data_IF_905343080998
#
_entry.id   IF_905343080998
#
_cell.length_a   1.000
_cell.length_b   1.000
_cell.length_c   1.000
_cell.angle_alpha   90.00
_cell.angle_beta   90.00
_cell.angle_gamma   90.00
#
_symmetry.space_group_name_H-M   'P 1'
#
loop_
_entity.id
_entity.type
_entity.pdbx_description
1 polymer ?
#
# COMPACT_ATOMS: atom_id res chain seq x y z
N UNK A 1 28.00 -33.48 -41.70
CA UNK A 1 26.88 -32.97 -40.98
C UNK A 1 27.30 -32.46 -39.84
N UNK A 2 26.89 -31.32 -39.23
CA UNK A 2 27.31 -30.51 -37.51
C UNK A 2 26.21 -30.73 -37.73
N UNK A 3 25.57 -31.26 -35.86
CA UNK A 3 24.91 -31.09 -35.10
C UNK A 3 24.22 -29.69 -34.99
N UNK A 4 23.67 -29.50 -35.20
CA UNK A 4 22.97 -28.06 -34.28
C UNK A 4 22.06 -28.63 -32.95
N UNK A 5 23.00 -28.18 -31.99
CA UNK A 5 22.48 -28.26 -30.38
C UNK A 5 21.43 -27.45 -30.36
N UNK A 6 20.19 -27.78 -30.34
CA UNK A 6 19.22 -26.20 -30.01
C UNK A 6 19.30 -25.67 -29.18
N UNK A 7 19.89 -24.00 -28.78
CA UNK A 7 20.23 -22.98 -27.96
C UNK A 7 19.11 -23.51 -26.98
N UNK A 8 17.44 -23.50 -27.18
CA UNK A 8 16.72 -23.99 -26.22
C UNK A 8 16.93 -24.70 -24.89
N UNK A 9 17.81 -25.64 -25.13
CA UNK A 9 18.22 -26.88 -24.19
C UNK A 9 18.86 -26.09 -23.06
N UNK A 10 19.56 -24.99 -23.47
CA UNK A 10 20.39 -24.78 -22.54
C UNK A 10 19.75 -23.90 -20.98
N UNK A 11 19.25 -22.89 -21.84
CA UNK A 11 18.39 -22.28 -21.51
C UNK A 11 17.02 -22.58 -20.36
N UNK A 12 16.76 -23.47 -20.65
CA UNK A 12 15.95 -24.56 -19.58
C UNK A 12 16.88 -25.37 -18.60
N UNK A 13 18.12 -25.49 -18.45
CA UNK A 13 18.66 -26.61 -17.56
C UNK A 13 19.04 -25.21 -17.02
N UNK A 14 19.21 -23.92 -17.47
CA UNK A 14 19.89 -22.82 -16.74
C UNK A 14 18.86 -22.13 -15.84
N UNK A 15 17.57 -22.39 -15.93
CA UNK A 15 16.80 -21.61 -15.06
C UNK A 15 16.08 -23.04 -14.19
N UNK A 16 16.55 -24.27 -14.38
CA UNK A 16 16.28 -25.01 -13.33
C UNK A 16 16.63 -24.58 -12.30
N UNK A 17 18.26 -24.89 -12.43
CA UNK A 17 19.70 -24.93 -11.35
C UNK A 17 19.42 -24.04 -10.62
N UNK A 18 18.92 -22.73 -11.09
CA UNK A 18 18.76 -21.11 -10.25
C UNK A 18 17.88 -21.47 -9.46
N UNK A 19 16.66 -21.71 -9.87
CA UNK A 19 15.58 -22.35 -8.89
C UNK A 19 15.54 -23.21 -7.71
N UNK A 20 15.92 -24.50 -7.93
CA UNK A 20 16.71 -25.61 -6.84
C UNK A 20 17.78 -24.15 -5.95
N UNK A 21 18.43 -23.58 -6.79
CA UNK A 21 19.40 -23.25 -5.67
C UNK A 21 18.28 -22.07 -4.40
N UNK A 22 17.54 -21.31 -5.05
CA UNK A 22 16.67 -19.98 -4.10
C UNK A 22 15.89 -20.86 -3.27
N UNK A 23 15.46 -22.61 -3.78
CA UNK A 23 14.65 -23.02 -2.67
C UNK A 23 15.35 -23.43 -1.74
N UNK A 24 16.41 -24.27 -2.27
CA UNK A 24 17.30 -24.51 -0.58
C UNK A 24 17.85 -23.61 0.18
N UNK A 25 18.29 -22.10 -0.78
CA UNK A 25 18.79 -21.02 0.57
C UNK A 25 17.17 -20.70 1.07
N UNK A 26 16.49 -20.67 0.62
CA UNK A 26 14.95 -20.69 1.56
C UNK A 26 14.70 -21.12 2.74
N UNK A 27 14.59 -22.63 2.54
CA UNK A 27 14.27 -23.87 3.16
C UNK A 27 15.19 -23.76 4.06
N UNK A 28 16.79 -23.26 4.18
CA UNK A 28 17.51 -23.57 5.47
C UNK A 28 17.76 -22.26 5.90
N UNK A 29 16.64 -21.26 5.49
CA UNK A 29 17.24 -19.30 6.61
C UNK A 29 15.22 -19.87 7.42
N UNK A 30 14.31 -20.47 6.54
CA UNK A 30 13.18 -20.33 7.03
C UNK A 30 12.69 -20.52 8.25
N UNK A 31 13.33 -21.68 9.26
CA UNK A 31 13.07 -21.52 10.86
C UNK A 31 12.98 -20.11 11.55
N UNK A 32 14.45 -19.46 11.28
CA UNK A 32 14.15 -17.81 11.86
C UNK A 32 13.83 -16.83 11.11
N UNK A 33 13.48 -16.83 9.68
CA UNK A 33 12.39 -15.97 9.61
C UNK A 33 11.51 -16.02 10.13
N UNK A 34 10.73 -17.45 10.40
CA UNK A 34 9.37 -17.87 11.14
C UNK A 34 9.74 -17.31 12.38
N UNK A 35 11.10 -17.23 13.53
CA UNK A 35 11.18 -15.93 14.61
C UNK A 35 11.22 -15.02 14.43
N UNK A 36 11.68 -14.49 13.24
CA UNK A 36 11.94 -13.31 13.30
C UNK A 36 10.02 -12.38 12.93
N UNK A 37 9.34 -13.00 11.83
CA UNK A 37 8.22 -12.70 11.80
C UNK A 37 7.17 -12.30 13.17
N UNK A 38 7.35 -13.56 14.35
CA UNK A 38 6.46 -13.94 15.41
C UNK A 38 7.10 -12.26 16.46
N UNK A 39 8.72 -12.37 16.41
CA UNK A 39 9.22 -11.42 16.99
C UNK A 39 8.09 -10.01 16.65
N UNK A 40 8.61 -9.65 15.03
CA UNK A 40 7.93 -8.14 14.32
C UNK A 40 6.30 -7.99 15.46
N UNK A 41 5.59 -9.55 15.03
CA UNK A 41 3.99 -9.30 14.96
C UNK A 41 3.66 -9.29 16.70
N UNK A 42 4.68 -9.64 17.12
CA UNK A 42 4.53 -9.51 18.95
C UNK A 42 4.85 -8.01 19.03
N UNK A 43 5.14 -7.39 18.46
CA UNK A 43 6.01 -5.94 19.04
C UNK A 43 6.14 -5.22 17.95
N UNK A 44 4.35 -4.51 17.37
CA UNK A 44 3.79 -4.14 16.67
C UNK A 44 4.30 -1.94 16.70
N UNK A 45 4.60 -1.50 16.15
CA UNK A 45 5.00 -0.26 16.02
C UNK A 45 4.08 0.48 15.13
N UNK A 46 3.06 1.48 15.65
CA UNK A 46 2.40 2.67 14.90
C UNK A 46 2.99 3.47 13.62
N UNK A 47 1.93 3.99 12.69
CA UNK A 47 3.18 4.65 11.62
C UNK A 47 3.50 5.73 12.61
N UNK A 48 4.88 6.44 12.10
CA UNK A 48 5.94 7.49 12.29
C UNK A 48 6.69 7.24 13.87
N UNK A 49 6.45 5.76 14.28
CA UNK A 49 6.75 5.26 15.83
C UNK A 49 8.15 3.95 15.24
N UNK A 50 8.27 3.45 14.40
CA UNK A 50 8.72 2.12 13.80
C UNK A 50 9.90 2.35 13.93
N UNK A 51 10.68 2.76 15.15
CA UNK A 51 12.09 2.63 15.40
C UNK A 51 12.72 1.94 15.91
N UNK A 52 12.33 -0.06 16.99
CA UNK A 52 12.65 -0.94 16.57
C UNK A 52 12.66 -1.89 15.42
N UNK A 53 11.51 -1.50 14.51
CA UNK A 53 11.07 -2.62 13.43
C UNK A 53 12.30 -1.90 12.60
N UNK A 54 12.55 -0.68 11.75
CA UNK A 54 13.32 -0.06 11.15
C UNK A 54 14.73 -0.51 11.64
N UNK A 55 14.89 -0.37 13.07
CA UNK A 55 16.85 -0.44 13.38
C UNK A 55 16.66 -2.32 13.00
N UNK A 56 15.82 -2.88 13.74
CA UNK A 56 15.85 -4.92 13.40
C UNK A 56 16.06 -4.95 11.70
N UNK A 57 15.05 -4.95 11.04
CA UNK A 57 15.26 -4.23 9.80
C UNK A 57 17.10 -3.78 9.20
N UNK A 58 17.32 -2.69 9.72
CA UNK A 58 18.49 -2.30 9.23
C UNK A 58 20.23 -3.17 9.54
N UNK A 59 19.72 -3.39 10.82
CA UNK A 59 21.00 -4.85 11.62
C UNK A 59 20.21 -6.32 10.71
N UNK A 60 19.45 -6.75 9.86
CA UNK A 60 19.53 -7.79 9.31
C UNK A 60 20.16 -7.54 8.10
N UNK A 61 19.89 -6.32 7.49
CA UNK A 61 20.27 -6.14 6.14
C UNK A 61 21.99 -6.16 5.69
N UNK A 62 22.44 -5.33 7.26
CA UNK A 62 23.96 -4.85 7.19
C UNK A 62 24.63 -6.42 7.28
N UNK A 63 24.07 -7.71 7.79
CA UNK A 63 24.25 -8.52 8.00
C UNK A 63 24.47 -9.50 6.97
N UNK A 64 23.20 -8.97 6.09
CA UNK A 64 23.52 -9.41 4.42
C UNK A 64 24.21 -9.07 3.86
N UNK A 65 25.00 -7.62 4.27
CA UNK A 65 26.28 -7.15 3.29
C UNK A 65 25.73 -6.36 2.73
N UNK A 66 24.61 -5.58 2.88
CA UNK A 66 24.63 -4.29 2.32
C UNK A 66 24.59 -2.96 3.11
N UNK A 67 24.45 -2.10 2.13
CA UNK A 67 25.30 -0.49 2.90
C UNK A 67 24.04 0.15 3.06
N UNK A 68 23.52 0.35 4.30
CA UNK A 68 22.77 0.40 5.06
C UNK A 68 22.78 1.70 5.42
N UNK A 69 21.59 2.58 5.28
CA UNK A 69 21.17 4.14 5.66
C UNK A 69 20.35 4.18 6.09
N UNK A 70 19.94 4.44 8.18
CA UNK A 70 18.42 4.89 8.77
C UNK A 70 18.26 6.17 8.89
N UNK A 71 16.96 6.03 9.10
CA UNK A 71 16.50 7.47 9.80
C UNK A 71 16.02 8.54 8.06
N UNK A 72 16.19 7.62 7.21
CA UNK A 72 15.66 8.42 5.81
C UNK A 72 14.02 8.53 5.55
N UNK A 73 14.02 10.11 5.34
CA UNK A 73 12.53 10.83 5.58
C UNK A 73 12.48 11.63 6.00
N UNK A 74 12.01 12.70 5.42
CA UNK A 74 11.64 13.85 6.11
C UNK A 74 10.11 14.21 6.54
N UNK A 75 9.07 14.30 7.13
CA UNK A 75 7.59 14.74 7.39
C UNK A 75 7.35 16.08 7.23
N UNK A 76 6.62 16.98 6.57
CA UNK A 76 6.51 18.21 6.15
C UNK A 76 6.28 19.30 7.82
N UNK A 77 5.83 18.82 8.63
CA UNK A 77 6.49 19.55 10.47
C UNK A 77 7.79 19.18 10.43
N UNK A 78 8.83 18.69 9.88
CA UNK A 78 10.51 18.72 9.93
C UNK A 78 10.32 17.39 11.03
N UNK A 79 9.95 16.28 11.20
CA UNK A 79 10.11 15.08 11.96
C UNK A 79 10.79 14.55 11.23
N UNK A 80 11.86 13.31 11.57
CA UNK A 80 12.66 12.68 11.08
C UNK A 80 11.84 11.18 10.53
N UNK A 81 11.94 10.74 9.71
CA UNK A 81 11.45 9.27 9.41
C UNK A 81 12.02 8.02 9.78
N UNK A 82 11.60 6.72 9.68
CA UNK A 82 12.31 5.99 10.16
C UNK A 82 12.60 5.17 9.52
N UNK A 83 12.85 5.68 7.93
CA UNK A 83 12.74 4.83 6.48
C UNK A 83 14.35 4.73 6.94
N UNK A 84 14.36 3.11 5.53
CA UNK A 84 15.44 2.48 5.90
C UNK A 84 16.03 2.29 4.74
N UNK A 85 17.15 2.71 3.89
CA UNK A 85 17.63 2.39 2.51
C UNK A 85 19.23 1.70 3.03
N UNK A 86 19.24 0.19 1.46
CA UNK A 86 19.97 -0.34 1.86
C UNK A 86 20.57 -1.11 0.55
N UNK A 87 21.96 -0.55 0.43
CA UNK A 87 22.27 -0.86 -0.95
C UNK A 87 23.00 -2.09 -0.91
N UNK A 88 22.82 -2.56 -2.17
CA UNK A 88 24.00 -3.69 -2.76
C UNK A 88 24.24 -4.18 -4.21
N UNK A 89 25.61 -3.70 -4.02
CA UNK A 89 26.22 -3.22 -5.55
C UNK A 89 26.99 -4.74 -5.93
N UNK A 90 26.50 -4.84 -7.35
CA UNK A 90 27.26 -6.47 -7.80
C UNK A 90 27.32 -6.21 -9.37
N UNK A 91 28.69 -5.27 -10.00
CA UNK A 91 28.32 -4.97 -11.33
C UNK A 91 28.01 -3.83 -11.81
N UNK A 92 28.05 -3.86 -13.45
CA UNK A 92 27.22 -2.98 -14.27
C UNK A 92 25.95 -3.77 -14.16
N UNK A 93 24.89 -2.44 -14.33
CA UNK A 93 23.41 -3.03 -14.73
C UNK A 93 22.27 -2.47 -13.82
N UNK A 94 21.26 -2.79 -14.38
CA UNK A 94 20.13 -1.67 -13.86
C UNK A 94 19.93 -1.56 -12.33
N UNK A 95 19.48 -0.61 -11.92
CA UNK A 95 18.86 -0.63 -10.43
C UNK A 95 17.55 -0.71 -10.21
N UNK A 96 17.50 -2.04 -9.16
CA UNK A 96 16.39 -2.79 -8.62
C UNK A 96 15.81 -1.99 -7.52
N UNK A 97 14.98 -1.08 -7.23
CA UNK A 97 14.83 -1.02 -6.09
C UNK A 97 13.35 -2.19 -5.55
N UNK A 98 13.37 -2.45 -4.53
CA UNK A 98 12.22 -3.34 -3.64
C UNK A 98 11.70 -2.88 -2.59
N UNK A 99 10.33 -2.26 -1.99
CA UNK A 99 9.83 -2.03 -1.09
C UNK A 99 9.68 -2.67 -0.06
N UNK A 100 9.38 -2.69 0.78
CA UNK A 100 9.01 -3.19 2.25
C UNK A 100 7.73 -2.09 2.88
N UNK A 101 7.13 -1.76 3.18
CA UNK A 101 6.59 -1.29 4.88
C UNK A 101 6.76 -1.81 6.23
N UNK A 102 6.79 -1.34 7.06
CA UNK A 102 6.51 -1.63 8.30
C UNK A 102 5.66 -0.91 9.21
N UNK A 103 4.90 -0.11 9.20
CA UNK A 103 4.16 0.17 10.22
C UNK A 103 3.29 -0.89 10.64
N UNK A 104 2.22 -0.46 12.08
CA UNK A 104 1.44 -1.23 11.88
C UNK A 104 0.04 -0.56 12.56
N UNK A 105 -1.27 -0.92 12.68
CA UNK A 105 -2.68 -0.43 13.18
C UNK A 105 -2.97 -0.29 14.38
N UNK A 106 -3.84 0.60 14.69
CA UNK A 106 -4.46 1.15 16.07
C UNK A 106 -5.43 -0.17 16.36
N UNK A 107 -5.40 -1.25 16.20
CA UNK A 107 -6.55 -2.12 16.37
C UNK A 107 -5.95 -3.39 18.06
N UNK A 108 -6.47 -3.57 18.34
CA UNK A 108 -6.39 -4.84 19.28
C UNK A 108 -6.23 -5.97 19.11
N UNK A 109 -5.61 -6.73 19.28
CA UNK A 109 -5.47 -8.03 18.81
C UNK A 109 -6.33 -9.21 19.08
N UNK A 110 -6.79 -10.21 18.32
CA UNK A 110 -7.92 -10.85 19.06
C UNK A 110 -7.42 -12.55 17.81
N UNK A 111 -6.37 -12.29 17.46
CA UNK A 111 -6.16 -14.26 16.67
C UNK A 111 -6.28 -15.00 17.55
N UNK A 112 -5.63 -14.69 19.16
CA UNK A 112 -5.34 -15.54 20.03
C UNK A 112 -4.15 -16.45 19.47
N UNK A 113 -3.22 -15.97 18.39
CA UNK A 113 -2.01 -16.99 18.05
C UNK A 113 -1.01 -16.66 19.80
N UNK A 114 -0.24 -17.90 19.63
CA UNK A 114 1.12 -17.51 20.93
C UNK A 114 2.07 -16.38 20.83
N UNK A 115 2.27 -15.77 20.07
CA UNK A 115 3.41 -14.71 19.43
C UNK A 115 2.02 -13.13 19.05
N UNK A 116 0.78 -13.49 19.76
CA UNK A 116 -0.06 -12.17 19.49
C UNK A 116 0.18 -10.66 20.54
N UNK A 117 0.31 -9.72 19.72
CA UNK A 117 0.55 -8.65 20.40
C UNK A 117 -0.70 -8.20 21.53
N UNK A 118 -0.11 -7.84 22.60
CA UNK A 118 -0.63 -7.41 23.91
C UNK A 118 0.14 -6.22 23.87
N UNK A 119 0.42 -5.29 22.72
CA UNK A 119 1.32 -3.94 23.12
C UNK A 119 0.03 -3.06 22.74
N UNK A 120 0.21 -1.82 23.40
CA UNK A 120 -0.45 -0.58 23.48
C UNK A 120 0.45 0.47 23.26
N UNK A 121 -0.14 1.34 22.40
CA UNK A 121 0.38 2.67 21.89
C UNK A 121 -0.47 4.01 22.03
N UNK A 122 -0.07 4.93 21.55
CA UNK A 122 -0.76 5.89 21.22
C UNK A 122 -0.85 6.11 19.58
N UNK A 123 -2.08 7.01 19.31
CA UNK A 123 -2.59 7.08 17.93
C UNK A 123 -1.85 8.86 18.31
N UNK A 124 -2.26 9.16 16.66
CA UNK A 124 -2.02 10.68 16.31
C UNK A 124 -3.09 11.56 17.11
N UNK A 125 -4.18 11.11 17.65
CA UNK A 125 -4.96 12.21 19.24
C UNK A 125 -4.23 11.47 20.33
N UNK A 126 -3.33 11.18 20.72
CA UNK A 126 -3.18 10.91 21.75
C UNK A 126 -3.74 9.46 22.58
N UNK A 127 -4.52 8.90 22.09
CA UNK A 127 -5.50 8.07 22.48
C UNK A 127 -4.76 7.01 22.94
N UNK A 128 -4.55 6.08 24.20
CA UNK A 128 -4.28 4.22 24.23
C UNK A 128 -5.01 3.76 23.25
N UNK A 129 -4.25 2.73 22.50
CA UNK A 129 -4.80 2.29 21.56
C UNK A 129 -4.21 0.89 21.55
N UNK A 130 -4.65 -0.42 21.48
CA UNK A 130 -3.99 -1.61 21.06
C UNK A 130 -3.20 -1.50 19.73
N UNK A 131 -2.03 -2.23 19.55
CA UNK A 131 -1.53 -2.22 18.46
C UNK A 131 -1.15 -3.58 17.47
N UNK A 132 -1.35 -3.83 16.65
CA UNK A 132 -1.23 -5.16 15.86
C UNK A 132 -0.42 -4.76 14.25
N UNK A 133 -0.19 -6.02 13.97
CA UNK A 133 0.30 -5.69 12.22
C UNK A 133 -0.92 -6.46 11.35
N UNK A 134 -1.81 -6.16 11.55
CA UNK A 134 -3.25 -5.97 10.84
C UNK A 134 -3.09 -5.59 9.67
N UNK A 135 -2.29 -5.40 8.93
CA UNK A 135 -1.70 -5.43 7.21
C UNK A 135 -1.10 -5.87 6.99
N UNK A 136 -0.15 -7.26 7.36
CA UNK A 136 0.89 -7.82 7.45
C UNK A 136 2.22 -7.07 6.94
N UNK A 137 2.55 -6.38 7.50
CA UNK A 137 3.49 -5.36 7.28
C UNK A 137 5.05 -6.17 8.04
N UNK A 138 4.64 -7.16 8.67
CA UNK A 138 5.48 -8.37 9.33
C UNK A 138 6.01 -9.51 8.45
N UNK A 139 4.90 -9.80 7.91
CA UNK A 139 5.39 -10.21 6.37
C UNK A 139 6.14 -9.95 5.59
N UNK A 140 6.17 -8.41 5.20
CA UNK A 140 6.97 -7.98 4.29
C UNK A 140 8.12 -7.59 4.63
N UNK A 141 8.41 -7.32 5.87
CA UNK A 141 9.60 -6.85 6.37
C UNK A 141 10.37 -8.22 6.55
N UNK A 142 9.83 -9.43 6.88
CA UNK A 142 10.35 -10.56 6.78
C UNK A 142 10.49 -11.25 5.50
N UNK A 143 9.70 -10.87 5.22
CA UNK A 143 10.04 -11.06 3.40
C UNK A 143 11.73 -10.50 2.86
N UNK A 144 11.32 -9.33 3.02
CA UNK A 144 12.75 -7.90 2.61
C UNK A 144 13.98 -9.42 3.06
N UNK A 145 14.14 -9.58 4.52
CA UNK A 145 15.18 -9.93 4.94
C UNK A 145 15.46 -11.26 4.81
N UNK A 146 15.23 -12.39 4.12
CA UNK A 146 14.71 -13.04 3.17
C UNK A 146 15.65 -13.18 2.19
N UNK A 147 14.98 -12.14 1.22
CA UNK A 147 14.75 -12.14 -0.34
C UNK A 147 16.82 -11.35 0.15
N UNK A 148 17.33 -10.10 0.85
CA UNK A 148 18.17 -10.02 0.84
C UNK A 148 19.52 -11.03 1.48
N UNK A 149 19.54 -12.18 1.96
CA UNK A 149 20.23 -12.76 2.02
C UNK A 149 20.31 -13.57 0.77
N UNK A 150 18.98 -14.22 0.33
CA UNK A 150 19.07 -14.73 -1.46
C UNK A 150 19.59 -14.06 -2.07
N UNK A 151 19.44 -12.77 -1.95
CA UNK A 151 20.62 -12.01 -3.64
C UNK A 151 22.03 -12.18 -3.31
N UNK A 152 22.43 -11.54 -1.73
CA UNK A 152 23.75 -11.81 -1.21
C UNK A 152 24.50 -12.79 -1.69
N UNK A 153 23.28 -13.99 -1.40
CA UNK A 153 24.43 -15.42 -1.56
C UNK A 153 24.45 -16.00 -3.43
N UNK A 154 23.35 -15.56 -3.84
CA UNK A 154 23.35 -15.43 -5.30
C UNK A 154 23.87 -14.67 -6.45
N UNK A 155 24.85 -13.73 -5.92
CA UNK A 155 25.17 -12.72 -6.63
C UNK A 155 26.42 -12.71 -8.07
N UNK A 156 26.56 -14.65 -8.03
CA UNK A 156 26.92 -14.70 -9.47
C UNK A 156 25.61 -14.79 -10.51
N UNK A 157 24.39 -14.80 -9.63
CA UNK A 157 23.44 -15.07 -10.79
C UNK A 157 22.73 -13.60 -11.79
N UNK A 158 23.34 -12.47 -11.12
CA UNK A 158 22.50 -10.85 -11.28
C UNK A 158 24.10 -9.98 -11.28
N UNK A 159 23.33 -8.90 -11.77
CA UNK A 159 24.57 -7.88 -11.89
C UNK A 159 23.40 -6.64 -12.10
N UNK A 160 24.32 -5.55 -11.69
CA UNK A 160 23.53 -3.89 -11.28
C UNK A 160 23.34 -3.72 -9.75
N UNK A 161 22.59 -3.16 -9.63
CA UNK A 161 22.46 -2.48 -7.78
C UNK A 161 21.10 -3.10 -7.30
N UNK A 162 20.91 -3.79 -6.32
CA UNK A 162 19.56 -3.65 -5.06
C UNK A 162 19.87 -2.68 -4.07
N UNK A 163 18.34 -1.84 -4.47
CA UNK A 163 18.04 -0.62 -3.61
C UNK A 163 16.70 -1.61 -2.69
N UNK A 164 17.12 -1.71 -1.57
CA UNK A 164 15.99 -2.57 -0.78
C UNK A 164 15.57 -1.01 0.38
N UNK A 165 14.34 -0.50 0.51
CA UNK A 165 13.34 0.34 1.19
C UNK A 165 12.75 -0.07 2.14
N UNK A 166 12.79 0.24 3.72
CA UNK A 166 11.69 -0.34 4.61
C UNK A 166 11.38 1.26 4.80
N UNK A 167 10.24 1.48 4.12
CA UNK A 167 9.47 2.64 4.24
C UNK A 167 8.57 2.08 5.54
N UNK A 168 8.48 3.63 6.24
CA UNK A 168 7.66 3.88 7.44
C UNK A 168 6.36 4.32 6.85
N UNK A 169 5.50 4.05 7.65
CA UNK A 169 4.06 4.92 7.75
C UNK A 169 3.19 4.79 6.18
N UNK A 170 3.30 3.72 5.92
CA UNK A 170 2.40 3.20 4.40
C UNK A 170 0.69 3.75 4.87
N UNK A 171 0.72 3.39 6.11
CA UNK A 171 -0.74 3.28 7.21
C UNK A 171 -1.79 4.66 7.49
N UNK A 172 -0.77 5.69 6.82
CA UNK A 172 -1.10 7.38 7.02
C UNK A 172 -0.74 7.36 5.49
N UNK A 173 -0.12 6.54 4.77
CA UNK A 173 -0.05 7.51 3.07
C UNK A 173 1.15 8.70 2.93
N UNK A 174 1.72 8.52 4.22
CA UNK A 174 2.72 9.80 4.06
C UNK A 174 4.29 9.27 3.91
N UNK A 175 4.57 7.98 3.90
CA UNK A 175 6.01 7.84 4.34
C UNK A 175 6.55 7.81 3.34
N UNK A 176 6.23 6.96 2.07
CA UNK A 176 7.05 7.05 0.42
C UNK A 176 6.70 8.61 0.07
N UNK A 177 6.37 9.64 0.47
CA UNK A 177 6.21 11.24 0.29
C UNK A 177 7.73 11.80 0.75
N UNK A 178 7.74 11.50 2.38
CA UNK A 178 8.37 11.67 3.58
C UNK A 178 9.80 10.95 2.90
N UNK A 179 10.21 9.89 2.55
CA UNK A 179 11.02 9.61 1.93
C UNK A 179 11.59 10.20 0.57
N UNK A 180 11.09 10.45 -0.08
CA UNK A 180 11.30 10.95 -1.36
C UNK A 180 11.95 12.71 -1.25
N UNK A 181 10.69 13.45 0.09
CA UNK A 181 11.66 14.76 0.46
C UNK A 181 12.56 14.63 0.82
N UNK A 182 13.13 13.93 1.39
CA UNK A 182 14.43 13.80 2.06
C UNK A 182 15.22 13.85 0.99
N UNK A 183 15.44 13.59 -0.27
CA UNK A 183 16.24 13.51 -1.90
C UNK A 183 16.57 12.22 -1.48
N UNK A 184 15.34 10.96 -1.93
CA UNK A 184 16.04 9.50 -1.78
C UNK A 184 16.71 9.69 -2.89
N UNK A 185 16.18 9.66 -4.12
CA UNK A 185 16.91 9.58 -5.23
C UNK A 185 18.14 10.46 -5.89
N UNK A 186 18.19 11.57 -5.19
CA UNK A 186 19.98 12.29 -5.28
C UNK A 186 20.63 11.64 -4.37
N UNK A 187 19.99 11.11 -3.38
CA UNK A 187 20.70 11.16 -2.51
C UNK A 187 21.84 9.52 -2.65
N UNK A 188 20.60 8.29 -3.22
CA UNK A 188 21.19 7.26 -3.37
C UNK A 188 21.03 6.77 -4.37
N UNK A 189 20.46 7.41 -5.40
CA UNK A 189 20.88 7.02 -6.93
C UNK A 189 19.08 6.49 -7.66
N UNK A 190 18.32 6.99 -8.88
CA UNK A 190 17.43 6.75 -9.35
C UNK A 190 17.41 5.40 -10.12
N UNK A 191 16.18 4.39 -9.32
CA UNK A 191 16.11 3.29 -9.69
C UNK A 191 15.42 3.20 -11.03
N UNK A 192 15.95 1.94 -11.86
CA UNK A 192 15.53 2.15 -13.34
C UNK A 192 13.87 1.01 -13.12
N UNK A 193 13.73 0.30 -12.30
CA UNK A 193 12.39 -0.28 -11.77
C UNK A 193 12.13 -0.35 -10.53
N UNK A 194 11.03 -0.56 -9.79
CA UNK A 194 10.99 -0.83 -8.29
C UNK A 194 9.91 -2.05 -8.48
N UNK A 195 9.85 -2.40 -7.49
CA UNK A 195 8.87 -3.82 -7.23
C UNK A 195 8.64 -3.71 -5.84
N UNK A 196 7.10 -4.36 -5.36
CA UNK A 196 7.02 -4.53 -3.79
C UNK A 196 5.62 -5.87 -4.26
N UNK A 197 5.74 -5.80 -2.73
CA UNK A 197 4.74 -7.39 -2.76
C UNK A 197 3.58 -6.90 -1.24
N UNK A 198 2.76 -7.43 -1.36
CA UNK A 198 2.04 -7.20 -0.39
C UNK A 198 1.03 -8.51 0.03
N UNK A 199 0.39 -9.30 1.31
CA UNK A 199 -0.13 -10.33 1.50
C UNK A 199 -1.59 -9.86 1.18
N UNK A 200 -2.43 -10.62 1.31
CA UNK A 200 -4.05 -11.03 1.13
C UNK A 200 -4.58 -11.97 1.35
N UNK A 201 -5.70 -12.08 2.13
CA UNK A 201 -6.86 -12.99 2.60
C UNK A 201 -7.24 -13.64 1.13
N UNK A 202 -6.90 -13.38 0.50
CA UNK A 202 -7.86 -13.36 -1.26
C UNK A 202 -7.48 -14.55 -1.30
N UNK A 203 -6.26 -15.08 -1.05
CA UNK A 203 -5.66 -16.00 -1.41
C UNK A 203 -4.95 -16.89 -0.53
N UNK A 204 -4.65 -18.29 -0.90
CA UNK A 204 -3.92 -19.37 0.20
C UNK A 204 -2.28 -19.07 -0.03
N UNK A 205 -1.65 -19.14 1.31
CA UNK A 205 0.07 -19.35 1.00
C UNK A 205 -0.01 -20.72 0.35
N UNK A 206 1.43 -19.89 -0.83
CA UNK A 206 1.90 -20.91 -1.82
C UNK A 206 1.32 -20.41 -3.20
N UNK A 207 1.17 -19.13 -2.90
CA UNK A 207 -0.07 -18.47 -4.27
C UNK A 207 0.83 -16.87 -4.61
N UNK A 208 -0.16 -16.49 -5.87
CA UNK A 208 0.84 -15.19 -5.76
C UNK A 208 -0.19 -14.67 -6.56
N UNK A 209 -0.60 -13.61 -6.86
CA UNK A 209 -1.34 -12.39 -7.58
C UNK A 209 -1.41 -11.36 -8.61
N UNK A 210 -1.23 -11.10 -9.60
CA UNK A 210 -0.69 -9.88 -10.22
C UNK A 210 -1.77 -9.22 -11.37
N UNK A 211 -1.86 -8.14 -10.69
CA UNK A 211 -3.08 -7.22 -11.68
C UNK A 211 -2.04 -6.62 -13.00
N UNK A 212 -2.14 -6.30 -14.13
CA UNK A 212 -1.32 -5.35 -15.00
C UNK A 212 -2.14 -4.07 -14.95
N UNK A 213 -1.70 -3.01 -15.51
CA UNK A 213 -2.47 -1.91 -15.13
C UNK A 213 -2.90 -0.82 -13.82
N UNK A 214 -4.23 -0.22 -13.82
CA UNK A 214 -4.77 0.02 -12.10
C UNK A 214 -4.65 -1.19 -11.45
N UNK A 215 -3.83 -1.31 -10.68
CA UNK A 215 -4.10 -2.49 -9.28
C UNK A 215 -4.97 -2.27 -8.02
N UNK A 216 -4.08 -0.76 -7.83
CA UNK A 216 -5.64 -0.71 -6.80
C UNK A 216 -5.39 0.66 -6.91
N UNK A 217 -7.16 1.49 -6.03
CA UNK A 217 -7.25 2.91 -6.34
C UNK A 217 -6.76 4.03 -6.08
N UNK A 218 -6.49 5.05 -6.73
CA UNK A 218 -5.69 6.15 -5.67
C UNK A 218 -6.82 6.42 -4.92
N UNK A 219 -6.29 7.32 -3.81
CA UNK A 219 -7.10 7.48 -2.64
C UNK A 219 -7.10 9.48 -2.79
N UNK A 220 -8.23 10.28 -2.76
CA UNK A 220 -8.26 11.70 -2.64
C UNK A 220 -9.03 12.20 -1.73
N UNK A 221 -8.32 13.12 -0.62
CA UNK A 221 -9.59 12.85 0.47
C UNK A 221 -9.38 14.56 0.01
N UNK A 222 -10.53 15.33 0.48
CA UNK A 222 -11.28 16.38 0.32
C UNK A 222 -12.16 16.49 1.81
N UNK A 223 -11.46 18.13 1.96
CA UNK A 223 -12.72 18.86 2.80
C UNK A 223 -13.71 19.76 2.10
N UNK A 224 -14.81 20.20 3.08
CA UNK A 224 -16.06 20.81 2.05
C UNK A 224 -16.12 21.47 3.17
N UNK A 225 -15.86 22.83 3.37
CA UNK A 225 -16.91 23.70 4.89
C UNK A 225 -17.67 24.29 3.44
N UNK A 226 -19.38 23.54 3.73
CA UNK A 226 -20.60 24.77 3.66
C UNK A 226 -20.78 25.25 4.30
N UNK A 227 -20.73 27.05 3.89
CA UNK A 227 -20.68 28.06 5.22
C UNK A 227 -22.70 28.89 4.83
N UNK A 228 -23.15 29.24 5.87
CA UNK A 228 -24.27 29.82 5.81
C UNK A 228 -24.56 31.00 6.49
N UNK A 229 -25.68 31.16 7.28
CA UNK A 229 -26.15 32.86 7.66
C UNK A 229 -26.66 31.68 8.94
N UNK A 230 -26.21 31.73 10.10
CA UNK A 230 -26.73 31.45 11.63
C UNK A 230 -27.79 32.09 11.72
N UNK A 231 -28.36 31.66 13.14
CA UNK A 231 -29.65 32.38 13.51
C UNK A 231 -30.58 31.41 15.30
N UNK A 232 -31.91 31.76 14.93
CA UNK A 232 -32.64 30.99 15.66
C UNK A 232 -33.82 30.05 14.69
N UNK A 233 -33.79 28.74 15.35
CA UNK A 233 -34.09 27.83 14.72
C UNK A 233 -35.51 28.11 14.25
N UNK A 234 -36.29 29.13 14.97
CA UNK A 234 -37.70 29.22 14.81
C UNK A 234 -37.63 30.51 13.80
N UNK A 235 -36.58 31.00 13.24
CA UNK A 235 -36.41 31.78 12.30
C UNK A 235 -35.73 32.04 10.83
N UNK A 236 -36.05 30.90 10.38
CA UNK A 236 -35.65 30.27 8.95
C UNK A 236 -35.22 31.00 7.65
N UNK A 237 -36.49 32.33 7.62
CA UNK A 237 -36.40 32.75 6.86
C UNK A 237 -35.21 33.72 6.67
N UNK A 238 -34.60 34.63 8.45
CA UNK A 238 -33.46 35.11 7.75
C UNK A 238 -32.12 34.48 7.93
N UNK A 239 -32.23 33.25 7.94
CA UNK A 239 -30.83 32.43 7.70
C UNK A 239 -30.37 31.79 6.63
N UNK A 240 -29.44 31.02 6.23
CA UNK A 240 -29.38 30.17 5.24
C UNK A 240 -28.45 29.21 6.05
N UNK A 241 -29.39 28.20 6.35
CA UNK A 241 -29.18 27.45 6.59
C UNK A 241 -28.03 25.98 6.25
N UNK A 242 -26.77 25.66 7.17
CA UNK A 242 -25.64 24.84 6.36
C UNK A 242 -25.99 23.32 6.86
N UNK A 243 -26.54 23.50 7.49
CA UNK A 243 -27.20 21.96 7.90
C UNK A 243 -28.13 21.15 6.84
N UNK A 244 -28.89 21.97 6.24
CA UNK A 244 -30.09 21.94 5.00
C UNK A 244 -29.12 21.51 4.03
N UNK A 245 -28.30 22.64 3.22
CA UNK A 245 -27.50 22.07 2.62
C UNK A 245 -26.01 21.24 2.65
N UNK A 246 -25.84 20.96 3.58
CA UNK A 246 -24.91 19.66 3.61
C UNK A 246 -25.61 18.45 3.32
N UNK A 247 -27.01 18.68 4.28
CA UNK A 247 -28.19 17.01 3.32
C UNK A 247 -28.37 16.98 2.07
N UNK A 248 -28.54 18.33 1.49
CA UNK A 248 -28.63 17.96 -0.10
C UNK A 248 -27.33 18.03 -1.08
N UNK A 249 -26.63 18.56 -0.21
CA UNK A 249 -25.44 18.19 -0.56
C UNK A 249 -24.45 16.40 -1.35
N UNK A 250 -24.52 16.16 0.07
CA UNK A 250 -24.70 14.51 0.25
C UNK A 250 -25.66 13.67 -0.79
N UNK A 251 -26.91 14.07 -0.74
CA UNK A 251 -27.54 13.57 -1.91
C UNK A 251 -27.41 13.69 -3.06
N UNK A 252 -27.10 14.82 -3.37
CA UNK A 252 -26.59 15.43 -5.33
C UNK A 252 -25.09 14.53 -5.29
N UNK A 253 -24.25 14.71 -4.68
CA UNK A 253 -22.96 14.50 -4.61
C UNK A 253 -23.00 12.72 -5.22
N UNK A 254 -23.95 12.25 -4.85
CA UNK A 254 -23.89 10.51 -5.75
C UNK A 254 -23.90 10.69 -6.79
N UNK A 255 -24.85 11.50 -7.29
CA UNK A 255 -24.78 12.15 -9.04
C UNK A 255 -23.58 12.00 -9.95
N UNK A 256 -22.28 12.11 -8.95
CA UNK A 256 -21.32 12.46 -9.76
C UNK A 256 -20.45 10.99 -10.20
N UNK A 257 -20.59 10.12 -9.42
CA UNK A 257 -20.63 8.58 -9.44
C UNK A 257 -21.42 8.06 -10.63
N UNK A 258 -22.80 8.55 -10.24
CA UNK A 258 -24.08 7.33 -10.61
C UNK A 258 -24.20 8.07 -12.09
N UNK A 259 -23.66 9.42 -12.45
CA UNK A 259 -24.46 9.95 -13.64
C UNK A 259 -23.06 11.21 -14.40
N UNK A 260 -22.31 11.29 -13.94
CA UNK A 260 -20.74 11.91 -14.69
C UNK A 260 -20.13 10.74 -14.86
N UNK A 261 -19.71 10.01 -13.95
CA UNK A 261 -18.09 8.96 -14.39
C UNK A 261 -18.40 8.11 -15.35
N UNK A 262 -17.49 7.04 -16.22
CA UNK A 262 -18.12 6.23 -16.78
C UNK A 262 -18.12 5.09 -15.86
N UNK A 263 -19.16 4.17 -16.34
CA UNK A 263 -19.69 3.22 -15.72
C UNK A 263 -19.04 2.27 -16.42
N UNK A 264 -17.83 2.30 -16.71
CA UNK A 264 -16.40 1.66 -17.12
C UNK A 264 -15.43 1.61 -16.49
N UNK A 265 -15.72 2.70 -15.60
CA UNK A 265 -14.41 3.13 -14.61
C UNK A 265 -14.76 3.17 -12.93
N UNK A 266 -14.49 2.35 -12.48
CA UNK A 266 -15.27 2.23 -11.33
C UNK A 266 -14.57 3.59 -9.85
N UNK A 267 -15.47 3.89 -9.62
CA UNK A 267 -15.31 5.40 -7.98
C UNK A 267 -16.09 5.26 -7.64
N UNK A 268 -15.74 5.52 -5.76
CA UNK A 268 -16.20 5.80 -5.07
C UNK A 268 -16.06 7.25 -4.02
N UNK A 269 -17.08 7.38 -3.80
CA UNK A 269 -17.00 8.69 -2.70
C UNK A 269 -18.09 8.91 -1.79
N UNK A 270 -17.29 8.79 -0.57
CA UNK A 270 -17.93 8.73 0.37
C UNK A 270 -17.44 10.04 1.78
N UNK A 271 -18.76 10.30 1.90
CA UNK A 271 -18.14 11.33 3.20
C UNK A 271 -18.58 10.63 4.56
N UNK A 272 -17.14 10.48 5.52
CA UNK A 272 -16.52 9.95 6.20
C UNK A 272 -16.96 10.56 7.16
N UNK A 273 -16.73 11.75 7.23
CA UNK A 273 -17.07 12.95 8.48
C UNK A 273 -17.94 14.18 8.32
N UNK A 274 -19.16 14.19 9.19
CA UNK A 274 -19.69 15.80 9.16
C UNK A 274 -19.79 16.30 10.82
N UNK A 275 -19.41 17.07 10.89
CA UNK A 275 -19.33 18.52 11.96
C UNK A 275 -20.34 19.85 11.82
N UNK A 276 -21.30 19.94 12.67
CA UNK A 276 -22.02 21.14 12.97
C UNK A 276 -23.19 21.38 13.27
N UNK A 277 -23.16 22.62 14.22
CA UNK A 277 -23.63 22.90 14.97
C UNK A 277 -23.88 22.51 16.72
N UNK A 278 -24.46 23.26 17.25
CA UNK A 278 -23.54 22.92 18.76
C UNK A 278 -25.63 22.67 19.64
N UNK A 279 -26.56 23.23 18.87
CA UNK A 279 -28.26 23.04 20.05
C UNK A 279 -28.80 22.92 19.12
N UNK A 280 -30.23 22.36 19.69
CA UNK A 280 -31.38 22.13 18.46
C UNK A 280 -32.22 23.39 17.77
N UNK A 281 -32.15 24.35 19.44
CA UNK A 281 -32.35 25.69 18.29
C UNK A 281 -31.64 26.70 17.92
N UNK A 282 -30.72 26.27 17.38
CA UNK A 282 -29.85 27.24 16.77
C UNK A 282 -29.36 26.85 15.11
N UNK A 283 -29.23 27.59 14.32
CA UNK A 283 -29.00 27.23 12.76
C UNK A 283 -27.60 28.07 13.16
N UNK A 284 -26.27 26.69 12.74
CA UNK A 284 -25.10 26.94 13.12
C UNK A 284 -24.52 28.40 11.79
N UNK A 285 -23.27 28.69 11.64
CA UNK A 285 -22.52 29.03 10.38
C UNK A 285 -21.69 27.94 9.48
N UNK A 286 -21.75 26.94 9.51
CA UNK A 286 -21.12 26.58 9.13
C UNK A 286 -20.95 24.89 9.01
N UNK A 287 -21.11 23.93 8.27
CA UNK A 287 -20.57 22.47 7.95
C UNK A 287 -19.37 21.81 7.77
N UNK A 288 -18.83 21.75 8.28
CA UNK A 288 -17.88 20.69 7.64
C UNK A 288 -17.53 19.23 7.29
N UNK A 289 -17.37 18.77 6.23
CA UNK A 289 -17.62 17.33 5.47
C UNK A 289 -15.95 16.96 5.34
N UNK A 290 -15.79 15.46 5.47
CA UNK A 290 -14.43 15.22 5.00
C UNK A 290 -15.05 14.12 3.89
N UNK A 291 -14.28 14.08 3.28
CA UNK A 291 -14.59 12.86 1.91
C UNK A 291 -13.18 12.26 1.27
N UNK A 292 -13.42 11.12 1.44
CA UNK A 292 -12.67 10.06 0.12
C UNK A 292 -13.29 9.81 -0.82
N UNK A 293 -12.34 10.17 -1.91
CA UNK A 293 -12.80 9.20 -3.01
C UNK A 293 -11.50 8.46 -3.44
N UNK A 294 -12.42 7.07 -3.97
CA UNK A 294 -11.35 6.26 -4.58
C UNK A 294 -11.56 6.37 -6.25
N UNK A 295 -10.41 6.33 -6.89
CA UNK A 295 -10.47 5.96 -8.66
C UNK A 295 -9.70 5.70 -9.08
N UNK A 296 -9.48 5.25 -10.43
CA UNK A 296 -8.41 4.23 -11.37
C UNK A 296 -7.54 4.98 -11.96
N UNK A 297 -7.82 6.18 -12.13
CA UNK A 297 -7.42 7.83 -13.40
C UNK A 297 -7.23 8.70 -12.83
N UNK A 298 -6.70 9.30 -13.70
CA UNK A 298 -6.43 11.02 -13.25
C UNK A 298 -7.77 11.47 -13.63
N UNK A 299 -8.21 10.72 -14.86
CA UNK A 299 -9.36 11.62 -15.49
C UNK A 299 -10.59 11.11 -14.54
N UNK A 300 -10.51 10.16 -13.62
CA UNK A 300 -11.91 9.74 -12.86
C UNK A 300 -11.48 10.95 -11.73
N UNK A 301 -10.42 10.98 -11.14
CA UNK A 301 -10.12 11.75 -10.14
C UNK A 301 -10.69 13.30 -10.43
N UNK A 302 -10.10 13.92 -11.58
CA UNK A 302 -10.46 15.11 -11.72
C UNK A 302 -12.26 15.06 -11.76
N UNK A 303 -12.56 14.57 -12.63
CA UNK A 303 -14.21 14.75 -12.86
C UNK A 303 -14.96 14.24 -10.97
N UNK A 304 -14.50 13.30 -10.43
CA UNK A 304 -14.57 13.12 -9.00
C UNK A 304 -14.72 14.65 -8.32
N UNK A 305 -13.66 15.52 -8.22
CA UNK A 305 -13.08 16.39 -7.71
C UNK A 305 -13.91 18.05 -8.19
N UNK A 306 -13.92 18.21 -9.37
CA UNK A 306 -15.08 19.05 -10.19
C UNK A 306 -16.06 18.90 -9.82
N UNK A 307 -16.66 17.86 -9.66
CA UNK A 307 -18.16 17.28 -8.91
C UNK A 307 -18.23 17.72 -7.71
N UNK A 308 -17.58 17.21 -7.20
CA UNK A 308 -17.62 18.06 -5.35
C UNK A 308 -17.21 19.18 -5.53
N UNK A 309 -16.86 20.14 -6.25
CA UNK A 309 -16.78 21.56 -6.36
C UNK A 309 -18.15 22.15 -6.88
N UNK A 310 -18.62 21.53 -8.14
CA UNK A 310 -20.13 22.18 -8.96
C UNK A 310 -21.18 22.06 -7.95
N UNK A 311 -21.32 20.76 -6.81
CA UNK A 311 -22.48 20.24 -6.16
C UNK A 311 -22.27 21.35 -4.93
N UNK A 312 -21.05 21.34 -4.41
CA UNK A 312 -21.17 22.35 -3.30
C UNK A 312 -21.43 23.96 -3.32
N UNK A 313 -21.09 24.26 -4.60
CA UNK A 313 -21.62 25.45 -5.46
C UNK A 313 -23.28 25.43 -5.77
N UNK A 314 -23.30 24.23 -6.48
CA UNK A 314 -24.98 24.28 -6.78
C UNK A 314 -25.77 24.62 -5.67
N UNK A 315 -25.63 23.67 -4.30
CA UNK A 315 -26.35 23.87 -3.34
C UNK A 315 -26.52 25.15 -2.96
N UNK A 316 -24.99 25.73 -2.80
CA UNK A 316 -25.36 27.08 -1.61
C UNK A 316 -26.15 28.17 -2.43
N UNK A 317 -25.92 28.43 -4.17
CA UNK A 317 -26.25 28.93 -4.60
C UNK A 317 -27.92 29.20 -4.75
N UNK A 318 -28.46 27.80 -4.81
CA UNK A 318 -29.97 27.17 -4.64
C UNK A 318 -30.70 27.77 -3.70
N UNK A 319 -29.66 27.98 -2.04
CA UNK A 319 -30.22 28.14 -1.20
C UNK A 319 -30.03 30.10 -0.88
N UNK A 320 -29.35 30.34 -2.18
CA UNK A 320 -29.02 31.85 -1.92
C UNK A 320 -28.22 32.54 -1.37
N UNK A 321 -27.18 31.31 -0.82
CA UNK A 321 -26.17 32.23 -0.07
C UNK A 321 -25.31 32.87 -0.82
N UNK A 322 -24.93 34.36 0.11
CA UNK A 322 -23.98 35.24 -0.72
C UNK A 322 -22.20 34.59 -0.69
N UNK A 323 -22.04 35.15 -2.43
CA UNK A 323 -20.66 35.35 -3.11
C UNK A 323 -19.62 34.89 -1.58
N UNK A 324 -19.56 35.80 -0.71
CA UNK A 324 -18.64 36.02 0.23
C UNK A 324 -18.59 34.81 1.39
N UNK A 325 -19.83 34.38 1.39
CA UNK A 325 -20.15 32.82 2.11
C UNK A 325 -20.67 31.50 1.07
N UNK A 326 -19.25 31.58 -0.41
CA UNK A 326 -19.27 30.69 -1.03
C UNK A 326 -18.96 29.34 -0.48
N UNK A 327 -18.99 28.21 -0.74
CA UNK A 327 -18.09 26.94 -0.13
C UNK A 327 -16.77 27.09 -0.23
N UNK A 328 -15.96 26.47 0.94
CA UNK A 328 -14.83 26.04 0.46
C UNK A 328 -14.40 24.73 0.08
N UNK A 329 -13.82 24.11 -0.67
CA UNK A 329 -13.28 22.72 -1.22
C UNK A 329 -12.16 22.77 -1.32
N UNK A 330 -11.55 22.25 -0.27
CA UNK A 330 -10.06 21.72 -0.55
C UNK A 330 -9.71 20.25 -0.68
N UNK A 331 -8.52 19.69 -1.60
CA UNK A 331 -8.13 18.69 -1.62
C UNK A 331 -6.69 18.78 -0.61
N UNK A 332 -6.86 17.53 0.21
CA UNK A 332 -5.41 17.24 0.52
C UNK A 332 -4.27 16.25 0.16
N UNK A 333 -3.69 16.65 -0.79
CA UNK A 333 -2.76 16.11 -1.20
C UNK A 333 -1.94 15.36 -0.87
N UNK A 334 -1.35 16.49 -0.04
CA UNK A 334 -0.89 15.19 1.83
C UNK A 334 -1.22 13.91 1.73
N UNK A 335 -2.61 14.28 1.76
CA UNK A 335 -3.42 13.15 2.59
C UNK A 335 -4.57 12.23 1.62
N UNK A 336 -3.76 12.04 0.00
CA UNK A 336 -3.75 11.48 -1.33
C UNK A 336 -2.54 10.40 -1.45
N UNK A 337 -2.84 9.64 -2.39
CA UNK A 337 -2.50 8.51 -3.14
C UNK A 337 -2.76 8.73 -4.42
N UNK A 338 -1.57 8.76 -5.64
CA UNK A 338 -2.07 8.22 -6.61
C UNK A 338 -2.46 6.64 -6.98
N UNK A 339 -2.77 6.23 -8.04
CA UNK A 339 -3.47 4.78 -8.32
C UNK A 339 -1.53 4.24 -8.42
N UNK A 340 -2.12 3.12 -7.61
CA UNK A 340 -1.09 1.86 -7.74
C UNK A 340 -1.05 1.15 -9.29
N UNK A 341 -0.18 1.66 -10.24
CA UNK A 341 -0.24 1.22 -11.50
C UNK A 341 1.21 -0.05 -11.81
N UNK A 342 0.91 -0.67 -12.18
CA UNK A 342 1.57 -1.99 -12.43
C UNK A 342 1.94 -1.58 -13.91
N UNK A 343 3.68 -1.26 -14.17
CA UNK A 343 3.42 -1.02 -15.64
C UNK A 343 3.59 -2.28 -16.52
N UNK A 344 3.25 -2.23 -17.23
CA UNK A 344 2.54 -3.21 -18.14
C UNK A 344 3.75 -3.77 -18.89
N UNK A 345 4.62 -3.41 -19.06
CA UNK A 345 5.93 -4.58 -19.65
C UNK A 345 6.50 -4.76 -18.11
N UNK A 346 6.66 -4.01 -17.35
CA UNK A 346 7.13 -4.70 -16.23
C UNK A 346 6.61 -5.80 -15.33
N UNK A 347 5.18 -5.61 -15.68
CA UNK A 347 4.42 -6.78 -15.15
C UNK A 347 4.17 -7.83 -15.68
N UNK A 348 4.59 -8.04 -17.18
CA UNK A 348 4.52 -9.19 -17.77
C UNK A 348 5.89 -10.21 -17.94
N UNK A 349 7.21 -9.75 -17.60
CA UNK A 349 8.36 -9.78 -17.22
C UNK A 349 7.87 -10.78 -15.79
N UNK A 350 7.82 -9.36 -14.51
CA UNK A 350 7.64 -10.18 -13.56
C UNK A 350 6.56 -11.36 -13.33
N UNK A 351 4.88 -11.07 -14.22
CA UNK A 351 4.52 -12.53 -14.00
C UNK A 351 5.23 -13.79 -14.98
N UNK A 352 6.01 -14.19 -16.09
CA UNK A 352 6.53 -15.04 -16.75
C UNK A 352 7.45 -15.75 -15.51
N UNK A 353 8.25 -14.89 -15.18
CA UNK A 353 8.97 -15.07 -13.96
C UNK A 353 8.30 -15.95 -12.60
N UNK A 354 7.22 -15.61 -12.32
CA UNK A 354 6.15 -16.07 -10.88
C UNK A 354 5.92 -16.98 -11.44
N UNK A 355 5.47 -17.25 -13.10
CA UNK A 355 4.85 -18.85 -13.69
C UNK A 355 6.08 -19.64 -13.55
N UNK A 356 6.64 -19.49 -14.15
CA UNK A 356 8.18 -20.19 -14.02
C UNK A 356 8.70 -20.62 -12.82
N UNK A 357 8.59 -19.76 -11.77
CA UNK A 357 9.37 -20.23 -10.20
C UNK A 357 7.82 -20.95 -9.49
N UNK A 358 6.78 -20.49 -9.68
CA UNK A 358 5.64 -21.06 -8.94
C UNK A 358 4.54 -22.17 -9.52
N UNK A 359 4.75 -22.22 -10.85
CA UNK A 359 3.93 -22.58 -11.90
C UNK A 359 2.47 -21.82 -12.40
N UNK A 360 2.18 -22.56 -13.41
CA UNK A 360 1.03 -21.30 -13.68
C UNK A 360 -0.29 -21.78 -13.24
N UNK A 361 -0.60 -22.65 -12.05
CA UNK A 361 -1.89 -23.10 -11.07
C UNK A 361 -2.07 -22.19 -10.12
N UNK A 362 -0.33 -21.30 -9.82
CA UNK A 362 -0.51 -20.83 -8.63
C UNK A 362 0.06 -19.32 -8.82
N UNK A 363 -0.59 -18.59 -10.01
CA UNK A 363 -0.44 -17.19 -10.57
C UNK A 363 -1.83 -16.94 -10.63
N UNK A 364 -2.02 -15.59 -10.31
CA UNK A 364 -3.88 -15.40 -10.44
C UNK A 364 -3.67 -14.17 -10.82
N UNK A 365 -4.65 -13.97 -11.52
CA UNK A 365 -5.04 -12.60 -11.92
C UNK A 365 -6.61 -11.87 -11.17
N UNK A 366 -6.61 -10.79 -9.77
CA UNK A 366 -7.37 -10.88 -9.13
C UNK A 366 -8.21 -9.64 -9.97
N UNK A 367 -8.14 -9.00 -10.78
CA UNK A 367 -8.37 -7.88 -11.12
C UNK A 367 -8.49 -6.04 -10.19
N UNK A 368 -8.52 -5.34 -10.17
CA UNK A 368 -7.76 -3.95 -9.63
C UNK A 368 -9.08 -4.34 -8.20
N UNK A 369 -8.09 -3.24 -7.59
CA UNK A 369 -8.88 -3.28 -6.02
C UNK A 369 -9.26 -1.81 -5.34
N UNK A 370 -10.49 -1.90 -4.67
CA UNK A 370 -10.55 -0.22 -4.00
C UNK A 370 -9.71 0.20 -2.91
N UNK A 371 -8.96 -0.38 -2.55
CA UNK A 371 -7.87 -0.50 -1.14
C UNK A 371 -6.41 0.46 -2.09
N UNK A 372 -5.88 1.46 -1.26
CA UNK A 372 -5.24 2.49 -1.85
C UNK A 372 -3.83 1.88 -1.36
N UNK A 373 -2.51 2.17 -1.99
CA UNK A 373 -1.42 1.69 -1.32
C UNK A 373 -0.49 2.83 -2.13
N UNK A 374 1.03 3.51 -0.95
CA UNK A 374 1.14 4.87 -1.14
C UNK A 374 3.08 4.15 -2.05
N UNK A 375 3.21 2.90 -2.25
CA UNK A 375 4.19 2.54 -3.46
C UNK A 375 4.42 2.76 -4.44
N UNK A 376 3.08 3.10 -5.17
CA UNK A 376 3.26 3.97 -5.91
C UNK A 376 3.77 5.23 -6.67
N UNK A 377 3.50 6.25 -5.21
CA UNK A 377 4.52 7.37 -5.49
C UNK A 377 6.17 7.33 -5.53
N UNK A 378 6.70 5.67 -5.73
CA UNK A 378 8.36 5.97 -5.70
C UNK A 378 8.19 5.79 -7.37
N UNK A 379 6.79 5.52 -7.92
CA UNK A 379 7.35 5.89 -9.66
C UNK A 379 7.41 7.15 -10.51
N UNK A 380 7.57 8.16 -9.65
CA UNK A 380 7.04 9.45 -9.76
C UNK A 380 5.78 9.93 -10.11
N UNK A 381 5.64 10.81 -10.72
CA UNK A 381 4.58 11.98 -11.63
C UNK A 381 4.93 11.41 -12.98
N UNK A 382 3.96 10.66 -13.65
CA UNK A 382 3.65 10.41 -15.25
C UNK A 382 4.84 9.09 -15.31
N UNK A 383 4.35 7.89 -14.30
CA UNK A 383 5.05 6.73 -14.48
C UNK A 383 6.40 6.54 -14.34
N UNK A 384 7.80 7.50 -14.08
CA UNK A 384 8.97 8.02 -14.76
C UNK A 384 9.64 6.38 -14.69
N UNK A 385 9.25 5.92 -13.40
CA UNK A 385 9.71 4.70 -12.22
C UNK A 385 9.32 3.17 -13.31
N UNK A 386 9.30 2.47 -14.42
CA UNK A 386 8.45 1.28 -13.92
C UNK A 386 7.97 0.50 -12.57
N UNK A 387 6.97 0.72 -12.28
CA UNK A 387 6.93 -0.10 -10.71
C UNK A 387 5.45 -1.29 -11.08
N UNK A 388 6.08 -2.35 -10.31
CA UNK A 388 5.04 -3.27 -10.13
C UNK A 388 5.02 -3.81 -8.46
N UNK A 389 3.46 -3.93 -7.98
CA UNK A 389 3.39 -4.65 -7.04
C UNK A 389 2.28 -5.70 -7.18
N UNK A 390 3.09 -7.38 -6.34
CA UNK A 390 2.11 -8.35 -6.33
C UNK A 390 1.59 -8.95 -5.51
N UNK A 391 0.58 -9.27 -5.28
CA UNK A 391 -0.05 -10.16 -4.07
C UNK A 391 0.76 -11.36 -4.01
N UNK A 392 0.30 -11.79 -2.54
CA UNK A 392 1.03 -12.64 -1.87
C UNK A 392 -0.06 -13.18 -1.22
N UNK A 393 -0.50 -14.67 -1.30
CA UNK A 393 -1.75 -14.98 -0.86
C UNK A 393 -0.95 -15.58 0.70
N UNK A 394 -1.36 -15.33 1.62
CA UNK A 394 -1.31 -15.12 2.71
C UNK A 394 -2.01 -16.00 3.81
N UNK A 395 -3.10 -17.08 3.67
CA UNK A 395 -3.96 -17.63 4.28
C UNK A 395 -3.88 -18.90 4.37
N UNK A 396 -3.93 -19.85 5.91
CA UNK A 396 -3.63 -21.44 5.13
C UNK A 396 -4.16 -22.14 4.57
N UNK A 397 -3.66 -22.86 3.58
CA UNK A 397 -4.22 -23.36 2.52
C UNK A 397 -5.81 -24.62 2.85
N UNK A 398 -5.48 -25.02 4.34
CA UNK A 398 -6.82 -25.59 4.40
C UNK A 398 -7.80 -24.94 5.50
N UNK A 399 -7.68 -23.73 6.02
CA UNK A 399 -8.51 -23.16 6.40
C UNK A 399 -9.22 -22.49 5.28
N UNK A 400 -8.51 -21.82 4.39
CA UNK A 400 -8.75 -20.84 2.74
C UNK A 400 -9.76 -22.11 2.09
N UNK A 401 -9.29 -23.33 1.41
CA UNK A 401 -10.35 -24.22 1.04
C UNK A 401 -11.36 -24.40 1.68
N UNK A 402 -11.38 -24.29 3.16
CA UNK A 402 -12.88 -24.91 3.97
C UNK A 402 -13.68 -23.85 3.75
N UNK A 403 -13.21 -22.30 3.65
CA UNK A 403 -13.90 -21.01 3.58
C UNK A 403 -14.61 -20.98 2.43
N UNK A 404 -13.99 -21.49 1.64
CA UNK A 404 -13.93 -21.02 -0.44
C UNK A 404 -15.16 -21.84 -0.28
N UNK A 405 -15.50 -23.65 0.25
CA UNK A 405 -16.29 -24.29 -0.36
C UNK A 405 -17.59 -24.00 0.98
N UNK A 406 -17.37 -23.17 1.64
CA UNK A 406 -18.35 -22.44 2.83
C UNK A 406 -18.97 -21.78 2.21
N UNK A 407 -18.38 -20.65 0.51
CA UNK A 407 -18.62 -19.33 0.39
C UNK A 407 -18.85 -18.44 1.08
N UNK A 408 -17.99 -18.37 2.04
CA UNK A 408 -17.08 -17.88 3.07
C UNK A 408 -15.82 -17.00 2.77
N UNK A 409 -15.56 -15.72 3.22
CA UNK A 409 -14.50 -15.01 3.58
C UNK A 409 -13.57 -15.43 4.49
N UNK A 410 -12.48 -15.06 4.69
CA UNK A 410 -11.39 -15.89 5.92
C UNK A 410 -11.08 -13.96 6.31
N UNK A 411 -11.04 -13.79 7.63
CA UNK A 411 -10.63 -12.33 8.09
C UNK A 411 -9.67 -11.71 7.32
N UNK A 412 -9.84 -10.43 6.83
CA UNK A 412 -8.45 -9.77 5.48
C UNK A 412 -7.66 -8.95 6.60
N UNK A 413 -7.15 -7.91 5.87
CA UNK A 413 -6.53 -7.28 6.47
C UNK A 413 -7.31 -5.79 6.72
N UNK A 414 -7.02 -5.30 8.02
CA UNK A 414 -7.46 -4.01 9.03
C UNK A 414 -8.30 -4.88 9.66
N UNK A 415 -8.30 -6.06 10.04
CA UNK A 415 -9.09 -6.70 11.34
C UNK A 415 -8.28 -7.63 11.99
N UNK A 416 -9.03 -7.43 13.56
CA UNK A 416 -8.64 -7.87 14.70
C UNK A 416 -8.20 -9.31 14.23
N UNK A 417 -8.59 -10.36 13.88
CA UNK A 417 -9.15 -11.55 13.29
C UNK A 417 -7.81 -12.04 12.38
N UNK A 418 -7.15 -10.88 11.43
CA UNK A 418 -6.35 -10.98 10.27
C UNK A 418 -5.07 -11.78 10.59
N UNK A 419 -4.78 -13.51 10.11
CA UNK A 419 -3.96 -13.94 10.69
C UNK A 419 -3.01 -15.03 9.09
N UNK A 420 -2.27 -14.09 9.16
CA UNK A 420 -1.17 -14.84 8.18
C UNK A 420 -0.65 -16.16 7.94
N UNK A 421 -0.43 -17.55 7.80
CA UNK A 421 -0.19 -18.43 7.68
C UNK A 421 1.70 -18.36 7.77
N UNK A 422 2.51 -17.97 8.52
CA UNK A 422 3.73 -17.66 8.57
C UNK A 422 4.52 -18.20 7.55
N UNK A 423 4.91 -19.72 7.97
CA UNK A 423 6.16 -20.41 6.77
C UNK A 423 5.70 -20.75 5.42
N UNK A 424 4.60 -21.29 5.09
CA UNK A 424 4.00 -21.29 3.82
C UNK A 424 4.54 -19.72 3.18
N UNK A 425 3.77 -18.87 3.58
CA UNK A 425 3.90 -17.35 3.17
C UNK A 425 5.02 -17.10 2.90
N UNK A 426 6.06 -16.68 3.78
CA UNK A 426 7.39 -16.73 3.49
C UNK A 426 8.17 -16.98 2.87
N UNK A 427 7.92 -18.65 2.80
CA UNK A 427 8.71 -19.51 1.67
C UNK A 427 8.11 -18.97 0.42
N UNK A 428 7.02 -18.77 0.20
CA UNK A 428 6.75 -18.18 -1.11
C UNK A 428 7.08 -16.78 -1.70
N UNK A 429 6.78 -15.88 -0.85
CA UNK A 429 7.33 -14.23 -0.71
C UNK A 429 8.62 -14.34 -1.36
N UNK A 430 9.41 -15.27 -0.16
CA UNK A 430 10.68 -15.16 -0.24
C UNK A 430 11.42 -15.66 -1.97
N UNK A 431 10.53 -16.62 -1.65
CA UNK A 431 10.83 -17.40 -3.17
C UNK A 431 10.42 -16.40 -4.30
N UNK A 432 9.44 -15.96 -4.12
CA UNK A 432 9.16 -15.07 -5.72
C UNK A 432 9.60 -13.81 -5.35
N UNK A 433 9.90 -12.84 -4.50
CA UNK A 433 10.67 -12.08 -4.77
C UNK A 433 11.94 -12.04 -4.99
N UNK A 434 13.05 -12.96 -4.49
CA UNK A 434 14.22 -13.14 -4.75
C UNK A 434 14.19 -13.39 -6.11
N UNK A 435 13.15 -14.52 -7.23
CA UNK A 435 13.49 -15.22 -8.32
C UNK A 435 13.19 -13.84 -9.05
N UNK A 436 12.13 -12.64 -9.02
CA UNK A 436 12.17 -11.60 -9.50
C UNK A 436 13.00 -10.75 -9.72
N UNK A 437 13.61 -10.63 -8.69
CA UNK A 437 14.84 -9.61 -8.51
C UNK A 437 16.03 -10.17 -9.28
N UNK A 438 16.19 -11.38 -9.36
CA UNK A 438 16.86 -11.84 -10.47
C UNK A 438 17.20 -11.91 -11.19
N UNK A 439 15.74 -12.00 -12.30
CA UNK A 439 15.17 -12.16 -13.43
C UNK A 439 15.61 -10.79 -14.15
N UNK A 440 15.07 -9.45 -13.46
CA UNK A 440 15.35 -8.53 -13.35
C UNK A 440 16.66 -7.93 -13.27
N UNK A 441 17.34 -8.52 -13.31
CA UNK A 441 18.93 -8.32 -12.77
C UNK A 441 19.91 -8.65 -13.83
N UNK A 442 19.50 -9.63 -14.48
CA UNK A 442 20.44 -10.02 -15.71
C UNK A 442 20.11 -9.33 -17.01
#
# INVERSE_FOLDING_TARGET
MKEIIPACLLACISTATAAQNIEGLVGGQLPELVNTYQGIHAHPELSHQEEHTSALLAAELRKAGFRVTERVGKYPDGTQAYGVVAILQNGRGPTLLIRTDMDALPIVEETGVSYASHLKGRNAAGQEVGVMHACGHDVHVTTMIGTARVLAALKSKWHGTVMLIGQPSEETIDGAKAMLADHLYERFGTPDLAIALHDTNTRAAGTVSLVSGPALAGSTSVDVLMRGIGGHGAQPQVTKDPIVMAGEFIVQLQTVVSRQENPREPSVVTIGDIHGGTKRNIIPYEVKMEITARTFSDKSRQIVIDGIRRTAQGVALSAGVPDNLAPVVTVLDAESTPVMYNDLALAARVKGTLVNTLGASNVFDDGPAMASEDFGVFGLEGHKIPTVMFGLGAMDPTKFAAAQAAGKSLPGPHTSLFQPSPEPTLRTGVTAMSSVAIALLQ
#
